data_IF_309954283232
#
_entry.id   IF_309954283232
#
_cell.length_a   1.000
_cell.length_b   1.000
_cell.length_c   1.000
_cell.angle_alpha   90.00
_cell.angle_beta   90.00
_cell.angle_gamma   90.00
#
_symmetry.space_group_name_H-M   'P 1'
#
loop_
_entity.id
_entity.type
_entity.pdbx_description
1 polymer ?
#
# COMPACT_ATOMS: atom_id res chain seq x y z
N UNK A 1 -15.50 19.69 9.40
CA UNK A 1 -13.97 18.84 9.75
C UNK A 1 -12.98 18.84 8.35
N UNK A 2 -12.08 19.07 8.55
CA UNK A 2 -11.39 18.87 7.36
C UNK A 2 -10.68 17.73 7.13
N UNK A 3 -11.65 17.05 6.32
CA UNK A 3 -11.26 15.52 6.20
C UNK A 3 -9.79 15.49 5.32
N UNK A 4 -8.90 15.62 5.30
CA UNK A 4 -7.38 15.60 4.83
C UNK A 4 -6.95 14.13 5.01
N UNK A 5 -7.14 13.66 3.80
CA UNK A 5 -6.68 12.00 3.49
C UNK A 5 -5.51 12.02 3.65
N UNK A 6 -4.81 10.62 4.20
CA UNK A 6 -4.05 10.25 4.76
C UNK A 6 -3.15 9.31 4.05
N UNK A 7 -1.76 9.51 4.02
CA UNK A 7 -1.03 8.31 3.17
C UNK A 7 0.37 8.30 3.76
N UNK A 8 0.70 6.85 4.16
CA UNK A 8 1.88 6.63 4.60
C UNK A 8 2.21 5.48 4.43
N UNK A 9 3.71 5.10 3.62
CA UNK A 9 4.67 4.45 2.86
C UNK A 9 6.03 4.34 2.76
N UNK A 10 6.52 2.79 3.35
CA UNK A 10 8.01 3.12 3.36
C UNK A 10 8.54 2.07 2.23
N UNK A 11 9.71 2.42 1.96
CA UNK A 11 9.97 1.45 0.98
C UNK A 11 11.42 0.68 1.82
N UNK A 12 11.28 -1.01 1.58
CA UNK A 12 12.22 -1.50 1.99
C UNK A 12 13.12 -2.86 0.93
N UNK A 13 14.27 -2.49 0.72
CA UNK A 13 14.73 -3.82 -0.15
C UNK A 13 15.19 -5.33 0.61
N UNK A 14 14.77 -6.27 0.04
CA UNK A 14 15.01 -7.99 0.45
C UNK A 14 14.11 -8.33 1.20
N UNK A 15 14.01 -9.11 2.10
CA UNK A 15 12.54 -10.09 2.62
C UNK A 15 11.87 -9.12 3.36
N UNK A 16 10.73 -9.24 3.43
CA UNK A 16 9.40 -8.43 4.33
C UNK A 16 8.69 -9.46 4.74
N UNK A 17 9.09 -9.45 6.70
CA UNK A 17 8.90 -10.68 7.39
C UNK A 17 7.58 -9.62 8.48
N UNK A 18 6.72 -9.84 9.28
CA UNK A 18 6.09 -9.87 10.15
C UNK A 18 6.49 -8.54 11.35
N UNK A 19 8.07 -8.98 11.50
CA UNK A 19 8.61 -7.66 12.31
C UNK A 19 8.80 -6.57 11.25
N UNK A 20 9.03 -6.19 10.61
CA UNK A 20 8.96 -5.57 9.56
C UNK A 20 7.43 -4.88 9.30
N UNK A 21 6.36 -5.66 9.24
CA UNK A 21 5.37 -5.36 9.13
C UNK A 21 4.69 -4.86 10.53
N UNK A 22 5.18 -5.07 11.48
CA UNK A 22 4.77 -4.79 12.66
C UNK A 22 4.98 -3.33 13.23
N UNK A 23 6.75 -3.26 12.93
CA UNK A 23 7.30 -1.80 13.10
C UNK A 23 6.31 -0.88 12.03
N UNK A 24 6.45 -1.20 11.02
CA UNK A 24 5.41 -0.31 10.12
C UNK A 24 4.74 0.14 10.53
N UNK A 25 3.72 -0.81 10.88
CA UNK A 25 2.35 -0.67 11.40
C UNK A 25 2.40 0.78 12.50
N UNK A 26 3.36 0.14 13.45
CA UNK A 26 3.29 1.48 14.86
C UNK A 26 3.70 2.70 13.67
N UNK A 27 4.97 2.44 13.44
CA UNK A 27 5.01 4.12 12.68
C UNK A 27 4.23 4.99 11.72
N UNK A 28 2.94 4.04 11.25
CA UNK A 28 2.00 4.37 10.48
C UNK A 28 0.63 4.67 11.26
N UNK A 29 0.32 4.45 12.32
CA UNK A 29 -0.71 4.37 13.58
C UNK A 29 -0.36 5.94 14.05
N UNK A 30 1.15 5.99 14.47
CA UNK A 30 2.04 7.14 15.30
C UNK A 30 1.60 7.89 14.29
N UNK A 31 2.23 8.15 12.92
CA UNK A 31 1.79 8.75 12.00
C UNK A 31 -0.07 9.25 11.69
N UNK A 32 -0.94 8.39 11.99
CA UNK A 32 -2.07 8.75 11.39
C UNK A 32 -2.52 9.17 12.96
N UNK A 33 -2.17 8.92 14.12
CA UNK A 33 -2.80 9.89 15.33
C UNK A 33 -1.98 11.19 14.95
N UNK A 34 -1.21 11.57 14.70
CA UNK A 34 -0.47 12.82 14.56
C UNK A 34 -1.49 13.92 13.61
N UNK A 35 -2.22 13.21 12.61
CA UNK A 35 -2.73 13.25 11.35
C UNK A 35 -4.32 13.56 11.85
N UNK A 36 -4.72 13.31 12.63
CA UNK A 36 -5.98 12.73 13.06
C UNK A 36 -7.06 13.37 13.96
N UNK A 37 -5.45 13.30 14.90
CA UNK A 37 -5.99 13.64 16.84
C UNK A 37 -5.99 12.67 17.42
N UNK A 38 -6.15 11.32 16.90
CA UNK A 38 -6.95 10.22 17.64
C UNK A 38 -6.87 8.51 16.65
N UNK A 39 -7.58 7.76 17.51
CA UNK A 39 -7.13 6.57 16.64
C UNK A 39 -8.62 5.64 16.86
N UNK A 40 -9.65 6.03 17.84
CA UNK A 40 -10.98 6.06 17.85
C UNK A 40 -11.84 5.94 16.41
N UNK A 41 -11.54 6.54 15.18
CA UNK A 41 -12.45 6.40 14.52
C UNK A 41 -11.71 5.88 13.31
N UNK A 42 -10.62 4.79 13.30
CA UNK A 42 -9.58 4.32 12.45
C UNK A 42 -9.81 3.13 12.17
N UNK A 43 -10.30 2.41 10.96
CA UNK A 43 -9.94 1.57 10.45
C UNK A 43 -9.04 0.72 9.59
N UNK A 44 -8.37 -0.05 10.25
CA UNK A 44 -7.04 -0.47 9.42
C UNK A 44 -7.98 -1.73 8.86
N UNK A 45 -7.68 -1.83 7.48
CA UNK A 45 -8.20 -3.04 6.53
C UNK A 45 -7.01 -4.24 6.15
N UNK A 46 -6.50 -5.38 6.84
CA UNK A 46 -5.58 -5.86 6.15
C UNK A 46 -6.29 -7.61 5.69
N UNK A 47 -5.00 -7.96 4.75
CA UNK A 47 -4.66 -9.20 4.28
C UNK A 47 -4.68 -10.53 5.12
N UNK A 48 -4.64 -11.78 4.73
CA UNK A 48 -3.93 -12.78 5.85
C UNK A 48 -2.48 -13.21 4.76
N UNK A 49 -1.44 -11.73 4.34
CA UNK A 49 -0.50 -12.39 3.78
C UNK A 49 0.56 -12.92 5.41
N UNK A 50 1.20 -13.41 4.66
CA UNK A 50 2.26 -14.49 6.10
C UNK A 50 3.25 -13.24 6.78
N UNK A 51 3.50 -12.37 5.64
CA UNK A 51 4.26 -11.16 6.31
C UNK A 51 2.87 -10.51 7.79
N UNK A 52 1.55 -10.54 7.36
CA UNK A 52 0.77 -9.94 8.36
C UNK A 52 -0.09 -10.97 9.55
N UNK A 53 0.33 -11.76 9.80
CA UNK A 53 0.18 -13.09 10.20
C UNK A 53 0.16 -12.48 11.97
N UNK A 54 0.92 -11.15 12.37
CA UNK A 54 0.81 -10.84 14.07
C UNK A 54 0.37 -9.66 13.73
N UNK A 55 -0.07 -8.77 13.39
CA UNK A 55 -0.62 -7.57 12.89
C UNK A 55 -1.51 -6.95 14.40
N UNK A 56 -2.15 -8.24 14.83
CA UNK A 56 -2.58 -7.97 16.43
C UNK A 56 -2.23 -7.75 17.40
N UNK A 57 -0.90 -8.22 17.73
CA UNK A 57 0.18 -7.91 18.98
C UNK A 57 0.34 -6.68 18.76
N UNK A 58 0.19 -5.77 17.99
CA UNK A 58 0.65 -4.18 17.73
C UNK A 58 -0.86 -3.59 18.66
N UNK A 59 -2.04 -4.12 18.28
CA UNK A 59 -3.33 -3.42 18.75
C UNK A 59 -3.21 -3.93 20.43
N UNK A 60 -2.75 -4.48 21.02
CA UNK A 60 -2.54 -5.29 22.17
C UNK A 60 -1.74 -3.89 23.06
N UNK A 61 -0.74 -2.89 22.15
CA UNK A 61 0.04 -1.88 23.03
C UNK A 61 -1.40 -0.53 23.37
N UNK A 62 -1.19 -0.38 24.11
CA UNK A 62 -2.35 0.90 25.17
C UNK A 62 -1.83 1.84 24.23
N UNK A 63 -0.81 2.43 23.48
CA UNK A 63 -0.37 3.33 22.15
C UNK A 63 -2.17 3.40 20.93
N UNK A 64 -1.94 1.67 20.73
CA UNK A 64 -3.03 1.74 19.90
C UNK A 64 -3.81 0.93 20.33
N UNK A 65 -4.25 0.47 21.03
CA UNK A 65 -5.60 -0.28 21.51
C UNK A 65 -7.17 0.22 21.17
N UNK A 66 -6.99 1.80 20.79
CA UNK A 66 -8.48 2.00 20.30
C UNK A 66 -8.37 2.33 18.58
N UNK A 67 -7.42 1.72 17.70
CA UNK A 67 -7.62 1.48 16.94
C UNK A 67 -8.07 0.02 16.17
N UNK A 68 -8.87 0.35 15.16
CA UNK A 68 -9.30 -1.22 14.86
C UNK A 68 -9.26 -1.80 13.39
N UNK A 69 -8.71 -3.27 13.95
CA UNK A 69 -8.14 -4.32 13.02
C UNK A 69 -9.60 -4.62 12.13
N UNK A 70 -10.01 -4.39 10.81
CA UNK A 70 -10.26 -5.33 10.02
C UNK A 70 -9.60 -6.70 8.89
N UNK A 71 -9.92 -7.90 9.45
CA UNK A 71 -9.08 -8.83 8.32
C UNK A 71 -10.32 -9.02 7.82
N UNK A 72 -9.87 -8.90 6.30
CA UNK A 72 -10.38 -9.70 4.97
C UNK A 72 -10.19 -11.28 4.89
N UNK A 73 -11.10 -11.85 4.61
CA UNK A 73 -11.28 -13.87 4.04
C UNK A 73 -10.53 -14.01 2.96
N UNK A 74 -9.68 -14.83 3.04
CA UNK A 74 -8.62 -15.21 2.14
C UNK A 74 -9.63 -15.51 0.83
N UNK A 75 -8.55 -14.63 -0.24
CA UNK A 75 -8.75 -14.82 -1.60
C UNK A 75 -10.07 -13.69 -2.21
N UNK A 76 -9.99 -12.86 -1.40
CA UNK A 76 -10.58 -11.82 -1.65
C UNK A 76 -10.63 -10.28 -1.82
N UNK A 77 -9.53 -10.37 -2.84
CA UNK A 77 -8.76 -8.90 -3.72
C UNK A 77 -9.86 -8.08 -3.94
N UNK A 78 -11.28 -8.73 -4.37
CA UNK A 78 -11.98 -7.30 -5.02
C UNK A 78 -12.41 -6.43 -3.49
N UNK A 79 -12.26 -6.61 -2.24
CA UNK A 79 -12.26 -5.58 -1.23
C UNK A 79 -11.69 -4.76 -0.71
N UNK A 80 -10.28 -5.18 -1.73
CA UNK A 80 -8.95 -4.58 -0.96
C UNK A 80 -8.76 -3.40 -2.01
N UNK A 81 -9.04 -2.09 -1.60
CA UNK A 81 -9.25 -0.82 -2.13
C UNK A 81 -7.70 -0.32 -2.67
N UNK A 82 -6.56 -0.96 -2.12
CA UNK A 82 -4.81 -0.83 -2.04
C UNK A 82 -5.27 -1.28 -3.78
N UNK A 83 -5.48 -2.39 -3.95
CA UNK A 83 -5.13 -2.80 -5.72
C UNK A 83 -5.37 -2.14 -6.75
N UNK A 84 -6.28 -1.10 -6.97
CA UNK A 84 -6.39 -0.41 -7.68
C UNK A 84 -5.42 0.93 -7.33
N UNK A 85 -4.89 1.26 -6.57
CA UNK A 85 -3.74 2.32 -6.15
C UNK A 85 -2.29 1.69 -6.82
N UNK A 86 -2.00 0.35 -6.22
CA UNK A 86 -1.13 -0.29 -6.72
C UNK A 86 -1.33 -0.52 -8.33
N UNK A 87 -2.16 -0.53 -9.33
CA UNK A 87 -2.45 -0.75 -10.82
C UNK A 87 -2.26 0.98 -11.33
N UNK A 88 -2.70 1.59 -10.59
CA UNK A 88 -2.34 2.86 -11.01
C UNK A 88 -0.87 3.00 -10.97
N UNK A 89 0.01 2.64 -9.56
CA UNK A 89 1.20 3.07 -9.61
C UNK A 89 1.91 2.04 -10.48
N UNK A 90 1.60 0.90 -10.83
CA UNK A 90 2.45 0.01 -11.84
C UNK A 90 2.81 0.59 -13.08
N UNK A 91 1.09 1.29 -13.32
CA UNK A 91 0.85 1.90 -15.00
C UNK A 91 2.02 3.32 -15.49
N UNK A 92 1.82 3.96 -14.05
CA UNK A 92 3.30 5.23 -14.13
C UNK A 92 4.47 4.87 -13.89
N UNK A 93 4.60 4.05 -13.09
CA UNK A 93 6.46 3.39 -13.60
C UNK A 93 6.50 2.86 -14.61
N UNK A 94 5.80 1.93 -15.23
CA UNK A 94 5.84 1.40 -16.52
C UNK A 94 5.56 2.38 -17.51
N UNK A 95 5.12 3.69 -17.72
CA UNK A 95 5.28 4.73 -18.66
C UNK A 95 6.61 5.43 -18.91
N UNK A 96 6.86 5.59 -17.05
CA UNK A 96 8.28 6.62 -17.15
C UNK A 96 8.94 6.13 -17.54
N UNK A 97 9.38 4.71 -17.05
CA UNK A 97 10.47 3.30 -17.44
C UNK A 97 10.80 3.00 -18.84
N UNK A 98 9.64 3.16 -19.67
CA UNK A 98 9.42 3.16 -21.15
C UNK A 98 9.68 4.84 -21.88
N UNK A 99 9.71 5.41 -21.71
CA UNK A 99 9.87 7.44 -21.87
C UNK A 99 11.42 7.36 -21.58
N UNK A 100 11.79 6.72 -20.28
CA UNK A 100 13.54 7.28 -20.08
C UNK A 100 14.23 5.75 -20.07
N UNK A 101 13.76 4.35 -21.16
CA UNK A 101 13.90 3.69 -21.82
C UNK A 101 15.74 3.59 -21.76
N UNK A 102 16.28 4.88 -22.97
CA UNK A 102 17.81 5.39 -23.15
C UNK A 102 18.50 5.47 -22.09
N UNK A 103 17.97 5.81 -20.99
CA UNK A 103 18.82 6.22 -19.69
C UNK A 103 18.80 4.87 -18.69
N UNK A 104 17.64 4.06 -18.83
CA UNK A 104 17.57 2.86 -17.83
C UNK A 104 18.67 1.74 -18.66
N UNK A 105 18.93 1.99 -19.81
CA UNK A 105 19.69 1.24 -20.74
C UNK A 105 21.39 1.10 -20.89
N UNK A 106 21.54 2.31 -20.02
CA UNK A 106 22.86 3.31 -20.49
C UNK A 106 24.33 1.93 -19.09
N UNK A 107 25.63 2.04 -19.75
CA UNK A 107 25.90 0.71 -18.69
C UNK A 107 26.17 1.79 -17.41
N UNK A 108 26.55 1.09 -16.62
CA UNK A 108 26.53 1.15 -15.12
C UNK A 108 27.56 2.19 -14.80
N UNK A 109 27.56 3.44 -14.29
CA UNK A 109 28.66 4.22 -14.03
C UNK A 109 28.88 3.75 -12.45
N UNK A 110 30.07 3.96 -12.30
CA UNK A 110 31.39 3.66 -11.19
C UNK A 110 31.30 2.20 -11.14
N UNK A 111 31.68 0.94 -11.83
CA UNK A 111 31.46 -0.24 -11.40
C UNK A 111 30.52 -1.19 -10.87
N UNK A 112 29.79 -0.12 -10.52
CA UNK A 112 28.15 -1.05 -10.65
C UNK A 112 28.29 -2.36 -10.89
N UNK A 113 27.39 -3.03 -10.67
CA UNK A 113 26.37 -4.36 -11.44
C UNK A 113 25.23 -3.20 -12.40
N UNK A 114 25.39 -4.61 -13.41
CA UNK A 114 23.68 -4.17 -14.18
C UNK A 114 22.49 -3.73 -13.28
N UNK A 115 22.91 -4.73 -12.83
CA UNK A 115 21.43 -5.38 -11.68
C UNK A 115 21.17 -3.88 -10.78
N UNK A 116 22.41 -3.65 -9.93
CA UNK A 116 22.15 -2.55 -8.90
C UNK A 116 22.16 -1.31 -9.71
N UNK A 117 22.56 -1.01 -10.54
CA UNK A 117 22.09 0.32 -11.41
C UNK A 117 20.95 0.20 -11.41
N UNK A 118 19.76 -1.16 -12.31
CA UNK A 118 18.62 -1.00 -12.69
C UNK A 118 17.64 -0.84 -11.50
N UNK A 119 18.42 -1.65 -10.17
CA UNK A 119 17.33 -1.59 -9.04
C UNK A 119 17.04 -0.08 -8.53
N UNK A 120 18.52 0.74 -8.51
CA UNK A 120 18.40 1.61 -7.93
C UNK A 120 17.43 2.85 -8.61
N UNK A 121 17.96 2.71 -10.08
CA UNK A 121 16.91 3.50 -10.97
C UNK A 121 15.16 3.17 -11.48
N UNK A 122 14.62 1.89 -11.02
CA UNK A 122 13.54 1.55 -10.90
C UNK A 122 13.04 2.29 -8.99
N UNK A 123 13.65 1.70 -8.21
CA UNK A 123 13.56 2.81 -7.24
C UNK A 123 13.36 4.61 -7.02
N UNK A 124 14.13 4.87 -7.87
CA UNK A 124 14.21 6.43 -8.19
C UNK A 124 12.88 6.46 -8.97
N UNK A 125 12.25 6.07 -10.27
CA UNK A 125 11.29 6.11 -10.82
C UNK A 125 9.78 5.67 -9.94
N UNK A 126 9.75 4.69 -9.00
CA UNK A 126 9.08 4.49 -7.97
C UNK A 126 8.41 5.70 -7.07
N UNK A 127 9.49 6.03 -6.18
CA UNK A 127 9.82 7.11 -5.84
C UNK A 127 8.82 8.57 -6.12
N UNK A 128 9.40 8.39 -7.31
CA UNK A 128 8.69 9.97 -7.93
C UNK A 128 7.51 9.39 -8.01
N UNK A 129 6.97 8.70 -8.82
CA UNK A 129 5.49 8.19 -8.63
C UNK A 129 4.68 8.05 -7.63
N UNK A 130 5.53 7.64 -6.37
CA UNK A 130 4.57 7.50 -4.95
C UNK A 130 4.75 9.30 -4.83
N UNK A 131 5.65 9.76 -4.83
CA UNK A 131 5.37 11.63 -4.72
C UNK A 131 4.13 12.42 -5.40
N UNK A 132 3.89 11.55 -6.60
CA UNK A 132 2.84 11.88 -7.12
C UNK A 132 1.67 11.47 -7.07
N UNK A 133 1.43 10.62 -6.15
CA UNK A 133 0.01 10.17 -5.72
C UNK A 133 -0.90 11.38 -5.40
N UNK A 134 -1.86 11.73 -6.00
CA UNK A 134 -3.06 12.60 -5.48
C UNK A 134 -3.63 11.96 -4.50
N UNK A 135 -3.49 11.95 -3.66
CA UNK A 135 -4.20 11.71 -1.82
C UNK A 135 -5.31 12.27 -2.23
N UNK A 136 -6.29 13.20 -2.90
CA UNK A 136 -7.81 13.45 -3.05
C UNK A 136 -8.21 12.22 -4.12
N UNK A 137 -7.96 11.56 -4.53
CA UNK A 137 -8.22 10.08 -5.63
C UNK A 137 -8.24 8.83 -4.61
N UNK A 138 -7.67 9.12 -3.46
CA UNK A 138 -8.13 7.48 -2.78
C UNK A 138 -9.08 7.24 -2.45
N UNK A 139 -9.90 8.48 -2.04
CA UNK A 139 -11.47 7.67 -1.65
C UNK A 139 -12.61 7.48 -3.16
N UNK A 140 -12.28 7.27 -4.30
CA UNK A 140 -12.28 6.85 -5.35
C UNK A 140 -12.12 5.33 -5.29
N UNK A 141 -11.05 4.80 -4.99
CA UNK A 141 -10.91 3.61 -4.67
C UNK A 141 -11.97 2.43 -3.95
N UNK A 142 -11.84 3.53 -2.85
CA UNK A 142 -12.92 2.39 -1.72
C UNK A 142 -14.46 2.64 -2.28
N UNK A 143 -15.03 3.84 -3.00
CA UNK A 143 -16.38 3.63 -3.78
C UNK A 143 -15.98 2.95 -4.66
N UNK A 144 -15.86 2.57 -4.95
CA UNK A 144 -15.53 1.08 -5.95
C UNK A 144 -15.89 0.08 -5.53
N UNK A 145 -15.72 -0.03 -4.09
CA UNK A 145 -16.08 -1.57 -3.41
C UNK A 145 -17.34 -1.65 -3.08
N UNK A 146 -17.76 -0.68 -3.01
CA UNK A 146 -19.48 -0.55 -2.94
C UNK A 146 -20.19 -1.64 -3.59
N UNK A 147 -20.09 -2.08 -5.24
CA UNK A 147 -20.37 -3.00 -6.12
C UNK A 147 -20.20 -4.51 -5.65
N UNK A 148 -18.85 -4.54 -4.46
CA UNK A 148 -18.58 -5.86 -4.45
C UNK A 148 -19.35 -6.36 -3.19
N UNK A 149 -19.61 -5.39 -2.52
CA UNK A 149 -20.18 -5.14 -1.03
C UNK A 149 -21.87 -6.29 -1.49
N UNK A 150 -22.54 -5.16 -2.52
CA UNK A 150 -23.65 -5.95 -2.54
C UNK A 150 -23.54 -7.38 -3.35
N UNK A 151 -22.65 -7.77 -4.17
CA UNK A 151 -22.42 -9.41 -4.99
C UNK A 151 -22.16 -10.14 -3.80
N UNK A 152 -21.20 -9.85 -2.59
CA UNK A 152 -21.05 -10.65 -1.98
C UNK A 152 -22.21 -11.18 -0.81
N UNK A 153 -23.19 -10.34 -0.70
CA UNK A 153 -24.18 -10.33 0.70
C UNK A 153 -25.20 -11.09 -0.12
N UNK A 154 -25.10 -10.76 -1.68
CA UNK A 154 -25.84 -12.25 -2.40
C UNK A 154 -25.22 -13.43 -2.69
N UNK A 155 -24.37 -13.90 -2.04
CA UNK A 155 -23.33 -14.41 -2.67
C UNK A 155 -23.41 -14.98 -3.89
N UNK A 156 -23.21 -14.16 -4.87
CA UNK A 156 -22.60 -14.03 -6.31
C UNK A 156 -21.17 -14.31 -6.67
N UNK A 157 -21.23 -15.01 -7.49
CA UNK A 157 -19.48 -15.02 -8.34
C UNK A 157 -18.82 -13.86 -8.93
N UNK A 158 -17.70 -13.28 -8.51
CA UNK A 158 -16.67 -12.43 -8.78
C UNK A 158 -15.59 -12.53 -9.10
N UNK A 159 -15.78 -12.39 -10.37
CA UNK A 159 -14.63 -12.32 -11.20
C UNK A 159 -13.35 -11.65 -10.65
N UNK A 160 -12.14 -12.29 -10.17
CA UNK A 160 -10.62 -11.78 -9.84
C UNK A 160 -10.26 -11.32 -10.81
N UNK A 161 -9.86 -10.02 -10.89
CA UNK A 161 -8.77 -9.41 -11.68
C UNK A 161 -9.13 -9.16 -13.20
N UNK A 162 -9.39 -8.28 -13.38
CA UNK A 162 -9.93 -7.16 -14.84
C UNK A 162 -9.02 -6.65 -15.07
#
# INVERSE_FOLDING_TARGET
MSSANFFFCTHKRGAYKHHDTNLWLREMLRAATQHFGGLDDIVIIADNAPCDSRLEQVYEEAEFDSATLLRLSSYSPMFKPIENLWSEFKAHVKTLLRERLSAFMVPPPGGLTREEFRMRYLEYVAQEVIQGIDIQRLNRYTLRLEYFYARAERMEDMEVGM
#
